data_IF_774892436959
#
_entry.id   IF_774892436959
#
_cell.length_a   1.000
_cell.length_b   1.000
_cell.length_c   1.000
_cell.angle_alpha   90.00
_cell.angle_beta   90.00
_cell.angle_gamma   90.00
#
_symmetry.space_group_name_H-M   'P 1'
#
loop_
_entity.id
_entity.type
_entity.pdbx_description
1 polymer ?
#
# COMPACT_ATOMS: atom_id res chain seq x y z
N UNK A 1 9.82 9.54 -3.49
CA UNK A 1 8.76 10.36 -3.35
C UNK A 1 7.77 10.40 -3.04
N UNK A 2 6.38 10.83 -2.25
CA UNK A 2 5.30 10.50 -2.87
C UNK A 2 4.85 11.80 -2.87
N UNK A 3 4.01 12.51 -4.02
CA UNK A 3 3.88 13.39 -4.08
C UNK A 3 2.98 14.58 -3.61
N UNK A 4 2.26 13.96 -2.45
CA UNK A 4 0.74 14.29 -2.33
C UNK A 4 0.27 14.52 -0.79
N UNK A 5 0.98 16.23 -0.66
CA UNK A 5 0.59 16.34 1.39
C UNK A 5 -1.09 16.47 1.30
N UNK A 6 -1.93 16.24 0.45
CA UNK A 6 -3.30 15.72 1.00
C UNK A 6 -3.72 14.86 0.53
N UNK A 7 -3.99 14.00 1.31
CA UNK A 7 -5.63 12.93 0.44
C UNK A 7 -5.86 12.96 -1.05
N UNK A 8 -5.64 12.62 -2.55
CA UNK A 8 -6.09 12.80 -3.41
C UNK A 8 -7.01 12.74 -3.74
N UNK A 9 -7.80 11.21 -3.15
CA UNK A 9 -9.12 11.33 -3.11
C UNK A 9 -10.20 12.16 -2.77
N UNK A 10 -9.95 12.91 -1.32
CA UNK A 10 -10.97 13.68 -0.67
C UNK A 10 -10.30 14.94 -0.01
N UNK A 11 -8.86 15.38 -0.54
CA UNK A 11 -8.52 16.52 0.36
C UNK A 11 -8.09 16.52 1.61
N UNK A 12 -8.43 15.61 2.36
CA UNK A 12 -7.87 15.79 4.02
C UNK A 12 -6.44 15.32 3.80
N UNK A 13 -6.14 15.25 5.26
CA UNK A 13 -4.67 14.95 5.63
C UNK A 13 -4.56 13.40 5.60
N UNK A 14 -3.27 13.29 5.40
CA UNK A 14 -2.66 11.92 5.32
C UNK A 14 -1.69 11.47 6.34
N UNK A 15 -1.51 10.62 7.29
CA UNK A 15 -0.87 10.67 8.09
C UNK A 15 -0.31 8.86 7.90
N UNK A 16 1.19 9.04 8.04
CA UNK A 16 2.04 7.98 8.43
C UNK A 16 1.62 6.35 9.24
N UNK A 17 1.45 5.39 8.92
CA UNK A 17 1.24 4.37 9.54
C UNK A 17 1.68 3.27 9.24
N UNK A 18 1.96 1.76 10.25
CA UNK A 18 2.14 0.70 9.78
C UNK A 18 0.69 -0.03 9.33
N UNK A 19 0.10 -0.36 8.40
CA UNK A 19 -0.79 -0.97 7.96
C UNK A 19 -0.32 -2.71 7.47
N UNK A 20 -1.36 -3.72 7.38
CA UNK A 20 -1.18 -5.12 6.54
C UNK A 20 -1.76 -4.85 5.32
N UNK A 21 -1.03 -4.97 4.48
CA UNK A 21 -1.20 -5.59 2.88
C UNK A 21 -1.43 -7.18 2.82
N UNK A 22 -2.67 -7.12 2.49
CA UNK A 22 -2.51 -8.65 1.75
C UNK A 22 -2.57 -8.72 0.19
N UNK A 23 -1.83 -9.54 -0.16
CA UNK A 23 -1.15 -9.84 -1.45
C UNK A 23 -1.66 -11.03 -2.12
N UNK A 24 -2.57 -11.47 -3.09
CA UNK A 24 -2.92 -12.34 -3.43
C UNK A 24 -1.80 -12.85 -4.66
N UNK A 25 -1.73 -14.14 -5.30
CA UNK A 25 -0.92 -14.39 -6.56
C UNK A 25 -1.57 -15.82 -6.64
N UNK A 26 -1.69 -16.65 -7.97
CA UNK A 26 -2.44 -17.91 -7.97
C UNK A 26 -3.50 -18.34 -6.72
N UNK A 27 -3.34 -19.54 -6.04
CA UNK A 27 -3.99 -19.93 -5.07
C UNK A 27 -2.98 -19.57 -3.60
N UNK A 28 -2.13 -18.52 -3.54
CA UNK A 28 -1.35 -18.13 -2.53
C UNK A 28 -1.76 -16.72 -1.93
N UNK A 29 -1.64 -16.43 -0.63
CA UNK A 29 -1.86 -15.23 0.36
C UNK A 29 -0.52 -15.15 0.64
N UNK A 30 -0.31 -13.45 0.60
CA UNK A 30 0.97 -13.48 1.69
C UNK A 30 0.34 -12.22 2.31
N UNK A 31 0.74 -12.03 3.87
CA UNK A 31 0.54 -10.63 5.06
C UNK A 31 1.57 -10.19 4.60
N UNK A 32 1.07 -8.62 4.44
CA UNK A 32 2.54 -7.84 4.75
C UNK A 32 2.53 -6.49 5.70
N UNK A 33 3.37 -6.30 6.64
CA UNK A 33 3.29 -5.42 7.22
C UNK A 33 4.20 -3.92 6.53
N UNK A 34 3.64 -3.16 6.07
CA UNK A 34 4.33 -1.84 5.12
C UNK A 34 3.85 -0.92 6.07
N UNK A 35 4.95 0.60 5.96
CA UNK A 35 4.41 1.52 5.83
C UNK A 35 3.91 2.67 4.75
N UNK A 36 2.65 3.28 4.97
CA UNK A 36 1.80 4.15 4.13
C UNK A 36 1.19 5.15 4.77
N UNK A 37 1.07 6.10 3.56
CA UNK A 37 0.47 7.11 4.35
C UNK A 37 -1.50 6.63 4.18
N UNK A 38 -2.40 6.71 5.11
CA UNK A 38 -3.54 6.46 5.81
C UNK A 38 -4.35 7.95 5.58
N UNK A 39 -5.50 8.23 4.64
CA UNK A 39 -6.55 9.53 4.89
C UNK A 39 -7.12 7.86 6.44
N UNK A 40 -7.65 8.73 7.40
CA UNK A 40 -8.31 8.65 8.35
C UNK A 40 -9.78 8.96 7.86
N UNK A 41 -10.03 9.98 7.00
CA UNK A 41 -11.48 10.20 6.49
C UNK A 41 -12.27 9.24 5.65
N UNK A 42 -11.14 8.77 4.58
CA UNK A 42 -11.89 7.85 3.51
C UNK A 42 -11.48 6.85 3.20
N UNK A 43 -9.87 6.34 3.86
CA UNK A 43 -9.44 4.72 4.15
C UNK A 43 -8.48 5.01 2.50
N UNK A 44 -8.08 5.83 2.17
CA UNK A 44 -7.28 5.84 0.72
C UNK A 44 -6.00 5.85 1.61
N UNK A 45 -5.09 4.59 0.76
CA UNK A 45 -3.80 4.39 1.42
C UNK A 45 -2.88 4.66 0.03
N UNK A 46 -1.44 5.57 0.35
CA UNK A 46 -0.98 5.90 -0.32
C UNK A 46 1.05 4.91 -0.20
N UNK A 47 1.38 4.32 -0.90
CA UNK A 47 2.62 3.39 -1.10
C UNK A 47 3.78 4.37 -1.76
N UNK A 48 4.90 4.48 -1.45
CA UNK A 48 5.73 4.88 -2.42
C UNK A 48 5.68 3.45 -3.56
N UNK A 49 6.67 4.42 -4.67
CA UNK A 49 7.19 3.35 -5.70
C UNK A 49 7.85 2.56 -5.32
N UNK A 50 8.74 2.11 -4.64
CA UNK A 50 9.87 1.24 -4.34
C UNK A 50 9.05 0.24 -3.46
N UNK A 51 7.77 0.51 -2.10
CA UNK A 51 6.63 -0.78 -2.08
C UNK A 51 5.84 -1.66 -2.70
N UNK A 52 5.80 -0.19 -3.81
CA UNK A 52 4.52 -0.63 -4.81
C UNK A 52 5.52 -2.09 -5.75
N UNK A 53 6.90 -1.81 -6.15
CA UNK A 53 7.33 -3.30 -6.82
C UNK A 53 7.86 -4.26 -6.39
N UNK A 54 8.19 -3.67 -5.29
CA UNK A 54 7.91 -5.07 -4.11
C UNK A 54 6.96 -5.75 -3.85
N UNK A 55 5.33 -5.07 -3.80
CA UNK A 55 4.44 -6.10 -4.10
C UNK A 55 4.13 -6.50 -5.21
N UNK A 56 4.78 -6.52 -6.41
CA UNK A 56 4.70 -6.90 -7.58
C UNK A 56 5.69 -8.21 -7.69
N UNK A 57 7.03 -7.49 -7.06
CA UNK A 57 7.52 -9.00 -7.51
C UNK A 57 7.62 -9.97 -6.41
N UNK A 58 6.57 -9.67 -5.03
CA UNK A 58 5.91 -10.74 -4.45
C UNK A 58 4.71 -11.26 -5.24
N UNK A 59 3.87 -10.86 -5.58
CA UNK A 59 2.79 -11.30 -6.73
C UNK A 59 3.15 -12.11 -7.38
N UNK A 60 4.58 -11.86 -8.53
CA UNK A 60 5.24 -12.85 -8.98
C UNK A 60 5.65 -13.99 -8.65
N UNK A 61 5.83 -13.99 -7.52
CA UNK A 61 6.39 -15.25 -6.49
C UNK A 61 5.23 -15.99 -5.95
N UNK A 62 3.96 -15.60 -5.60
CA UNK A 62 3.04 -16.26 -5.46
C UNK A 62 2.33 -16.96 -6.50
N UNK A 63 2.55 -16.62 -7.80
CA UNK A 63 1.72 -17.41 -8.45
C UNK A 63 2.80 -18.75 -9.03
N UNK A 64 3.80 -19.10 -8.60
CA UNK A 64 4.36 -20.29 -8.58
C UNK A 64 3.90 -21.28 -7.55
#
# INVERSE_FOLDING_TARGET
MMPFEKCPACGNEMIEKEVEKLLRGGNNTAALKVHAEVCLRCGERLYTQETVRKFEEIRANLEH
#
